data_IF_401541225220
#
_entry.id   IF_401541225220
#
_cell.length_a   1.000
_cell.length_b   1.000
_cell.length_c   1.000
_cell.angle_alpha   90.00
_cell.angle_beta   90.00
_cell.angle_gamma   90.00
#
_symmetry.space_group_name_H-M   'P 1'
#
loop_
_entity.id
_entity.type
_entity.pdbx_description
1 polymer ?
#
# COMPACT_ATOMS: atom_id res chain seq x y z
N UNK A 1 19.33 24.25 5.91
CA UNK A 1 19.87 23.22 6.26
C UNK A 1 18.67 21.92 5.93
N UNK A 2 18.89 21.11 4.71
CA UNK A 2 17.49 20.20 4.34
C UNK A 2 17.40 19.40 5.46
N UNK A 3 16.29 19.06 5.44
CA UNK A 3 15.87 18.24 7.02
C UNK A 3 15.63 16.95 6.35
N UNK A 4 17.01 15.85 6.32
CA UNK A 4 17.03 14.68 6.01
C UNK A 4 15.91 13.62 6.49
N UNK A 5 14.74 13.36 5.35
CA UNK A 5 13.30 12.49 6.27
C UNK A 5 13.55 11.07 5.84
N UNK A 6 13.16 10.59 7.04
CA UNK A 6 13.68 8.94 7.52
C UNK A 6 12.48 8.53 6.77
N UNK A 7 12.82 7.08 5.56
CA UNK A 7 11.75 6.71 4.36
C UNK A 7 11.64 5.43 5.01
N UNK A 8 10.76 4.40 4.97
CA UNK A 8 10.60 3.36 5.39
C UNK A 8 9.68 2.82 4.21
N UNK A 9 10.06 1.56 3.42
CA UNK A 9 8.84 0.47 3.12
C UNK A 9 8.80 -0.46 3.98
N UNK A 10 6.99 -0.84 3.74
CA UNK A 10 6.69 -1.57 4.37
C UNK A 10 6.34 -2.55 3.56
N UNK A 11 6.41 -3.85 3.59
CA UNK A 11 6.65 -4.94 2.47
C UNK A 11 5.86 -5.91 3.46
N UNK A 12 4.32 -6.01 3.64
CA UNK A 12 3.55 -6.79 3.43
C UNK A 12 4.11 -8.46 2.77
N UNK A 13 4.33 -9.71 3.69
CA UNK A 13 4.89 -10.87 2.91
C UNK A 13 4.03 -12.20 3.40
N UNK A 14 3.27 -12.70 2.74
CA UNK A 14 2.36 -13.98 3.09
C UNK A 14 2.81 -15.18 1.91
N UNK A 15 3.25 -16.09 2.56
CA UNK A 15 4.01 -17.15 1.77
C UNK A 15 4.77 -16.60 0.77
N UNK A 16 5.73 -15.63 0.94
CA UNK A 16 6.20 -15.17 -0.92
C UNK A 16 8.00 -16.08 -0.85
N UNK A 17 8.17 -16.75 -0.23
CA UNK A 17 9.41 -17.71 0.09
C UNK A 17 10.28 -17.24 -1.84
N UNK A 18 9.72 -17.41 -2.74
CA UNK A 18 9.95 -16.86 -4.21
C UNK A 18 10.60 -16.00 -4.10
N UNK A 19 9.63 -14.66 -3.68
CA UNK A 19 9.80 -13.14 -4.42
C UNK A 19 10.56 -12.69 -3.51
N UNK A 20 10.48 -12.48 -2.08
CA UNK A 20 10.29 -11.56 -0.72
C UNK A 20 12.58 -11.44 -1.03
N UNK A 21 13.21 -12.52 -1.34
CA UNK A 21 14.57 -11.78 -1.53
C UNK A 21 15.00 -11.49 -2.42
N UNK A 22 14.78 -11.28 -3.60
CA UNK A 22 14.77 -10.10 -4.95
C UNK A 22 14.18 -8.89 -4.75
N UNK A 23 12.67 -9.16 -4.13
CA UNK A 23 12.28 -7.28 -3.49
C UNK A 23 13.12 -6.53 -2.87
N UNK A 24 13.90 -7.24 -1.84
CA UNK A 24 14.23 -6.94 -0.60
C UNK A 24 16.05 -6.30 -1.54
N UNK A 25 16.23 -7.34 -2.78
CA UNK A 25 17.77 -7.01 -3.10
C UNK A 25 17.30 -5.12 -3.97
N UNK A 26 16.33 -5.64 -4.66
CA UNK A 26 15.48 -4.77 -5.79
C UNK A 26 15.72 -3.45 -5.00
N UNK A 27 15.53 -3.54 -3.72
CA UNK A 27 15.37 -2.04 -2.98
C UNK A 27 16.91 -1.43 -2.75
N UNK A 28 17.71 -2.60 -2.17
CA UNK A 28 19.25 -2.11 -2.05
C UNK A 28 20.00 -1.82 -3.02
N UNK A 29 19.75 -2.21 -4.68
CA UNK A 29 20.07 -2.31 -6.02
C UNK A 29 19.88 -0.31 -6.04
N UNK A 30 18.13 -0.44 -5.83
CA UNK A 30 17.63 0.93 -6.10
C UNK A 30 18.75 2.00 -5.33
N UNK A 31 18.71 1.92 -4.28
CA UNK A 31 19.36 2.41 -2.83
C UNK A 31 20.87 2.89 -3.79
N UNK A 32 21.90 2.16 -3.58
CA UNK A 32 23.10 2.09 -4.29
C UNK A 32 23.36 3.00 -5.67
N UNK A 33 22.44 2.50 -6.73
CA UNK A 33 22.06 2.85 -8.20
C UNK A 33 21.67 4.90 -8.26
N UNK A 34 21.09 5.02 -7.02
CA UNK A 34 20.50 6.16 -7.15
C UNK A 34 21.30 7.19 -6.22
N UNK A 35 22.01 6.48 -5.16
CA UNK A 35 22.25 7.11 -4.03
C UNK A 35 21.32 7.76 -3.22
N UNK A 36 20.08 7.47 -3.20
CA UNK A 36 19.00 7.31 -1.58
C UNK A 36 19.15 6.41 -0.46
N UNK A 37 18.62 6.62 0.24
CA UNK A 37 18.25 5.96 1.35
C UNK A 37 16.40 5.20 2.19
N UNK A 38 16.31 4.04 1.66
CA UNK A 38 15.14 3.70 1.55
C UNK A 38 14.97 2.81 2.86
N UNK A 39 14.86 2.82 3.87
CA UNK A 39 14.83 1.36 4.71
C UNK A 39 13.99 1.20 4.41
N UNK A 40 13.66 -0.55 4.77
CA UNK A 40 12.31 -1.31 4.99
C UNK A 40 12.53 -2.57 5.81
N UNK A 41 10.94 -2.72 5.86
CA UNK A 41 10.61 -3.66 7.06
C UNK A 41 9.91 -4.70 6.09
N UNK A 42 10.07 -6.11 6.44
CA UNK A 42 9.57 -7.23 5.78
C UNK A 42 8.40 -7.29 7.05
N UNK A 43 7.37 -7.72 6.96
CA UNK A 43 6.48 -7.77 8.17
C UNK A 43 6.09 -9.41 7.43
N UNK A 44 6.26 -9.92 7.56
CA UNK A 44 5.61 -11.77 7.72
C UNK A 44 4.37 -11.87 8.66
N UNK A 45 3.73 -12.10 7.68
CA UNK A 45 2.19 -12.45 8.21
C UNK A 45 1.75 -13.97 8.38
N UNK A 46 2.40 -14.49 9.21
CA UNK A 46 2.76 -16.00 9.75
C UNK A 46 2.42 -16.57 8.76
N UNK A 47 3.38 -16.88 7.58
CA UNK A 47 3.49 -17.77 6.62
C UNK A 47 3.96 -18.95 7.08
N UNK A 48 3.55 -20.13 6.02
CA UNK A 48 3.70 -21.34 6.31
C UNK A 48 5.04 -22.18 5.56
N UNK A 49 5.36 -21.21 4.81
CA UNK A 49 6.25 -21.34 3.73
C UNK A 49 7.87 -21.15 4.54
N UNK A 50 8.67 -20.78 3.42
CA UNK A 50 9.89 -20.55 4.09
C UNK A 50 10.54 -18.88 4.34
N UNK A 51 9.08 -18.11 3.72
CA UNK A 51 9.90 -17.00 3.88
C UNK A 51 10.59 -16.45 5.32
N UNK A 52 9.86 -16.40 6.29
CA UNK A 52 11.23 -15.91 7.54
C UNK A 52 12.47 -16.69 7.40
N UNK A 53 12.42 -18.14 7.01
CA UNK A 53 13.70 -18.41 7.05
C UNK A 53 14.77 -17.84 6.01
N UNK A 54 14.39 -17.19 4.95
CA UNK A 54 15.12 -16.83 3.62
C UNK A 54 15.15 -14.96 4.33
N UNK A 55 14.63 -14.94 5.01
CA UNK A 55 14.61 -13.28 5.48
C UNK A 55 16.13 -13.54 6.66
N UNK A 56 16.02 -14.03 7.34
CA UNK A 56 16.85 -14.43 8.36
C UNK A 56 18.57 -14.88 7.87
N UNK A 57 18.18 -15.89 6.82
CA UNK A 57 19.62 -16.19 6.01
C UNK A 57 20.43 -15.09 5.23
N UNK A 58 19.31 -14.33 4.70
CA UNK A 58 19.59 -13.28 3.91
C UNK A 58 19.92 -11.78 4.89
N UNK A 59 20.14 -11.26 5.99
CA UNK A 59 19.81 -10.86 6.88
C UNK A 59 18.99 -9.44 6.66
N UNK A 60 17.70 -10.15 6.39
CA UNK A 60 16.91 -9.02 5.78
C UNK A 60 15.81 -8.38 7.03
N UNK A 61 15.89 -7.14 7.20
CA UNK A 61 15.02 -6.88 8.55
C UNK A 61 13.51 -7.34 8.42
N UNK A 62 12.72 -8.40 9.78
CA UNK A 62 12.02 -8.62 9.64
C UNK A 62 11.20 -8.68 10.73
N UNK A 63 9.68 -8.65 11.36
CA UNK A 63 8.85 -8.58 12.10
C UNK A 63 8.27 -9.56 11.85
N UNK A 64 7.94 -10.95 12.26
CA UNK A 64 7.42 -12.11 12.29
C UNK A 64 5.83 -12.22 13.01
N UNK A 65 4.61 -12.54 12.57
CA UNK A 65 3.45 -12.47 13.15
C UNK A 65 3.16 -13.70 13.75
N UNK A 66 2.88 -13.49 15.03
CA UNK A 66 2.91 -15.14 15.23
C UNK A 66 1.57 -16.10 14.51
N UNK A 67 0.98 -15.34 13.63
CA UNK A 67 -0.55 -15.90 13.17
C UNK A 67 -1.21 -14.86 11.96
N UNK A 68 -1.29 -15.15 10.82
CA UNK A 68 -1.99 -14.13 9.90
C UNK A 68 -3.08 -13.52 10.37
N UNK A 69 -2.62 -11.96 10.42
CA UNK A 69 -3.56 -11.12 10.33
C UNK A 69 -4.02 -10.74 9.38
N UNK A 70 -4.14 -10.87 7.97
CA UNK A 70 -4.49 -10.36 6.52
C UNK A 70 -3.51 -9.31 6.19
N UNK A 71 -3.62 -8.50 5.31
CA UNK A 71 -2.98 -7.40 4.43
C UNK A 71 -3.16 -6.62 5.28
N UNK A 72 -4.42 -5.90 6.26
CA UNK A 72 -4.33 -5.14 6.92
C UNK A 72 -3.41 -5.16 8.19
N UNK A 73 -3.73 -6.22 8.95
CA UNK A 73 -2.81 -6.26 10.23
C UNK A 73 -1.26 -6.19 10.26
N UNK A 74 -0.97 -7.14 8.90
CA UNK A 74 0.53 -6.85 8.36
C UNK A 74 0.78 -5.42 8.22
N UNK A 75 -0.08 -4.92 7.31
CA UNK A 75 0.26 -3.21 7.09
C UNK A 75 0.35 -2.54 8.59
N UNK A 76 -0.76 -2.55 9.14
CA UNK A 76 -0.60 -1.62 10.52
C UNK A 76 0.05 -1.84 11.46
N UNK A 77 0.89 -3.22 11.38
CA UNK A 77 2.24 -3.44 12.15
C UNK A 77 3.59 -3.01 11.33
N UNK A 78 3.53 -2.45 10.02
CA UNK A 78 4.36 -2.31 9.61
C UNK A 78 4.60 0.01 9.82
N UNK A 79 3.32 0.11 10.08
CA UNK A 79 3.05 1.71 10.27
C UNK A 79 3.12 1.97 12.07
N UNK A 80 3.09 0.64 13.20
CA UNK A 80 3.25 0.60 14.15
C UNK A 80 4.76 0.68 14.10
N UNK A 81 5.40 0.24 13.65
CA UNK A 81 6.74 0.14 13.41
C UNK A 81 7.40 1.50 13.20
N UNK A 82 6.54 1.86 11.77
CA UNK A 82 7.43 3.28 11.23
C UNK A 82 7.16 4.26 12.09
N UNK A 83 6.00 4.36 13.53
CA UNK A 83 5.76 5.43 14.60
C UNK A 83 7.04 5.15 14.95
N UNK A 84 7.33 3.82 15.86
CA UNK A 84 7.84 3.75 17.08
C UNK A 84 9.83 3.94 16.61
N UNK A 85 9.66 3.67 15.36
CA UNK A 85 11.11 4.27 14.96
C UNK A 85 11.49 5.72 14.00
N UNK A 86 10.71 6.68 14.60
CA UNK A 86 10.12 8.27 14.27
C UNK A 86 10.61 7.97 12.64
N UNK A 87 9.64 7.27 12.13
CA UNK A 87 9.71 7.57 10.12
C UNK A 87 9.06 8.82 10.10
N UNK A 88 9.48 9.14 8.95
CA UNK A 88 8.91 10.69 8.60
C UNK A 88 7.54 10.23 7.13
N UNK A 89 8.17 9.66 6.40
CA UNK A 89 7.22 8.75 5.50
C UNK A 89 7.66 7.36 5.34
N UNK A 90 5.94 6.95 5.35
CA UNK A 90 6.33 5.27 5.00
C UNK A 90 5.62 5.09 3.71
N UNK A 91 5.81 4.01 2.97
CA UNK A 91 5.80 3.67 1.83
C UNK A 91 5.22 2.14 1.74
N UNK A 92 3.90 1.87 1.33
CA UNK A 92 3.68 0.30 1.39
C UNK A 92 3.88 -0.03 0.13
N UNK A 93 4.68 -1.33 -0.21
CA UNK A 93 5.23 -2.09 -1.24
C UNK A 93 4.95 -3.89 -1.00
N UNK A 94 4.53 -4.37 -2.21
CA UNK A 94 4.13 -5.63 -1.70
C UNK A 94 5.29 -6.39 -2.29
N UNK A 95 5.40 -7.42 -1.39
CA UNK A 95 6.10 -8.75 -1.69
C UNK A 95 6.13 -9.43 -2.81
N UNK A 96 5.59 -9.08 -3.56
CA UNK A 96 5.15 -10.03 -4.60
C UNK A 96 5.66 -9.81 -5.96
N UNK A 97 6.73 -8.71 -5.52
CA UNK A 97 6.96 -7.92 -6.54
C UNK A 97 6.62 -7.23 -8.58
N UNK A 98 5.04 -6.60 -7.70
CA UNK A 98 4.77 -6.16 -8.92
C UNK A 98 4.80 -4.60 -8.93
N UNK A 99 4.89 -4.12 -7.91
CA UNK A 99 5.30 -2.83 -7.96
C UNK A 99 6.69 -2.30 -8.23
N UNK A 100 6.73 -1.50 -9.35
CA UNK A 100 8.10 -1.02 -10.20
C UNK A 100 9.11 0.24 -8.72
N UNK A 101 10.08 -0.35 -8.56
CA UNK A 101 10.49 0.72 -7.93
C UNK A 101 10.97 1.99 -8.16
N UNK A 102 11.03 1.92 -9.73
CA UNK A 102 11.58 2.93 -10.21
C UNK A 102 10.66 4.55 -10.13
N UNK A 103 9.42 4.42 -9.73
CA UNK A 103 8.31 5.16 -9.49
C UNK A 103 8.13 5.95 -7.57
N UNK A 104 9.18 4.99 -6.97
CA UNK A 104 9.11 5.55 -5.50
C UNK A 104 9.25 7.03 -5.63
N UNK A 105 10.49 7.37 -6.08
CA UNK A 105 10.95 8.93 -5.99
C UNK A 105 9.40 9.84 -6.03
N UNK A 106 9.30 9.28 -7.25
CA UNK A 106 7.91 10.27 -7.77
C UNK A 106 6.89 10.55 -7.11
N UNK A 107 6.70 9.16 -5.79
CA UNK A 107 5.29 9.22 -4.94
C UNK A 107 5.65 10.23 -3.79
N UNK A 108 7.25 9.75 -3.42
CA UNK A 108 7.26 10.41 -2.40
C UNK A 108 7.79 11.95 -2.20
N UNK A 109 8.38 12.21 -3.48
CA UNK A 109 8.43 13.99 -3.84
C UNK A 109 7.09 14.38 -3.48
N UNK A 110 5.57 14.38 -4.10
CA UNK A 110 4.47 15.26 -3.33
C UNK A 110 4.09 14.94 -1.77
N UNK A 111 5.36 14.39 -1.22
CA UNK A 111 4.98 14.22 0.07
C UNK A 111 6.01 15.30 0.86
N UNK A 112 7.63 14.80 0.44
CA UNK A 112 8.50 16.11 0.48
C UNK A 112 8.03 17.02 0.43
N UNK A 113 7.33 17.85 -0.94
CA UNK A 113 7.04 18.92 -1.18
C UNK A 113 6.05 19.32 -0.64
N UNK A 114 5.52 18.68 0.59
CA UNK A 114 4.04 19.19 1.35
C UNK A 114 2.81 19.08 0.12
N UNK A 115 3.04 18.11 -1.25
CA UNK A 115 1.57 18.68 -1.95
C UNK A 115 0.20 17.82 -1.83
N UNK A 116 1.13 16.59 -1.15
CA UNK A 116 -0.17 15.76 -0.34
C UNK A 116 -0.01 15.02 0.83
N UNK A 117 -0.49 14.45 2.27
CA UNK A 117 -0.91 13.65 3.68
C UNK A 117 -0.28 12.00 2.46
N UNK A 118 -1.03 11.59 1.64
CA UNK A 118 -0.96 10.38 1.14
C UNK A 118 -1.38 10.35 -0.36
N UNK A 119 -0.59 9.83 -1.28
CA UNK A 119 -0.14 9.43 -2.20
C UNK A 119 -0.60 7.97 -2.64
N UNK A 120 -1.24 7.57 -3.90
CA UNK A 120 -1.43 6.22 -4.43
C UNK A 120 -0.56 6.31 -6.18
N UNK A 121 0.01 5.73 -5.94
CA UNK A 121 0.15 4.86 -7.23
C UNK A 121 -0.71 3.78 -7.98
N UNK A 122 -1.51 4.60 -9.28
CA UNK A 122 -2.09 4.54 -10.02
C UNK A 122 -1.98 4.00 -11.37
N UNK A 123 -2.70 2.74 -11.20
CA UNK A 123 -2.50 1.97 -12.88
C UNK A 123 -3.22 2.74 -13.72
N UNK A 124 -4.66 3.44 -13.12
CA UNK A 124 -5.40 4.07 -14.58
C UNK A 124 -5.44 5.32 -14.25
N UNK A 125 -4.54 6.06 -13.86
CA UNK A 125 -4.38 7.94 -13.65
C UNK A 125 -2.88 7.82 -15.57
N UNK A 126 -3.44 8.37 -15.82
CA UNK A 126 -2.67 8.90 -17.35
C UNK A 126 -2.60 7.25 -18.19
N UNK A 127 -1.57 7.65 -19.37
CA UNK A 127 -1.73 6.54 -20.32
C UNK A 127 -0.40 5.48 -19.87
N UNK A 128 0.38 5.32 -18.78
CA UNK A 128 2.06 4.88 -18.47
C UNK A 128 1.63 3.63 -18.40
N UNK A 129 0.29 2.72 -17.99
CA UNK A 129 0.44 1.56 -17.40
C UNK A 129 -0.05 0.59 -18.07
N UNK A 130 0.94 -0.40 -19.08
CA UNK A 130 0.58 -1.38 -19.75
C UNK A 130 -0.12 -2.41 -18.88
N UNK A 131 -0.61 -2.52 -17.66
CA UNK A 131 -1.53 -3.33 -17.06
C UNK A 131 -2.49 -3.72 -17.70
N UNK A 132 -2.75 -4.97 -17.86
CA UNK A 132 -4.05 -5.66 -18.42
C UNK A 132 -4.98 -5.85 -17.42
N UNK A 133 -5.74 -5.05 -16.82
CA UNK A 133 -6.70 -6.04 -15.76
C UNK A 133 -8.23 -6.68 -16.35
N UNK A 134 -8.73 -7.32 -15.79
CA UNK A 134 -10.03 -8.04 -16.42
C UNK A 134 -11.42 -6.74 -16.57
N UNK A 135 -11.99 -6.84 -17.66
CA UNK A 135 -13.12 -6.02 -17.54
C UNK A 135 -14.15 -6.16 -16.30
N UNK A 136 -14.35 -7.20 -15.69
CA UNK A 136 -14.98 -7.18 -14.98
C UNK A 136 -14.40 -6.67 -13.37
N UNK A 137 -13.19 -6.78 -13.20
CA UNK A 137 -11.96 -5.78 -12.25
C UNK A 137 -12.06 -4.83 -12.51
N UNK A 138 -12.22 -4.10 -13.79
CA UNK A 138 -11.68 -2.95 -13.94
C UNK A 138 -13.76 -2.02 -13.75
N UNK A 139 -14.74 -2.64 -14.12
CA UNK A 139 -15.96 -2.39 -13.67
C UNK A 139 -15.80 -2.00 -12.11
N UNK A 140 -15.36 -3.17 -11.26
CA UNK A 140 -15.34 -3.14 -10.01
C UNK A 140 -14.51 -2.05 -9.39
N UNK A 141 -13.83 -1.84 -9.61
CA UNK A 141 -12.85 -0.23 -9.52
C UNK A 141 -13.79 0.97 -9.81
N UNK A 142 -14.45 1.27 -10.69
CA UNK A 142 -15.27 2.14 -11.24
C UNK A 142 -16.34 2.50 -10.38
N UNK A 143 -16.82 1.52 -9.99
CA UNK A 143 -18.10 1.36 -9.10
C UNK A 143 -17.43 2.19 -7.58
N UNK A 144 -16.77 1.10 -6.92
CA UNK A 144 -15.68 2.13 -6.06
C UNK A 144 -15.41 3.08 -6.00
N UNK A 145 -15.17 3.24 -7.01
CA UNK A 145 -14.57 4.57 -7.59
C UNK A 145 -15.62 5.95 -7.09
N UNK A 146 -16.84 5.55 -8.38
CA UNK A 146 -18.03 6.55 -8.41
C UNK A 146 -19.06 6.56 -6.50
N UNK A 147 -18.47 5.48 -5.92
CA UNK A 147 -18.93 5.78 -4.09
C UNK A 147 -17.74 6.58 -3.42
N UNK A 148 -16.89 6.31 -3.72
CA UNK A 148 -15.67 7.46 -3.22
C UNK A 148 -16.30 9.32 -3.15
N UNK A 149 -16.28 9.03 -4.45
CA UNK A 149 -16.71 10.33 -5.02
C UNK A 149 -18.06 11.02 -4.39
N UNK A 150 -19.21 10.15 -4.22
CA UNK A 150 -20.51 10.32 -4.02
C UNK A 150 -20.18 10.90 -2.63
N UNK A 151 -19.18 10.43 -1.78
CA UNK A 151 -19.72 10.71 -0.70
C UNK A 151 -18.24 11.42 0.27
N UNK A 152 -17.25 11.38 -0.68
CA UNK A 152 -16.02 12.82 -0.52
C UNK A 152 -15.77 13.78 -1.54
N UNK A 153 -16.67 14.01 -2.70
CA UNK A 153 -16.54 15.27 -3.55
C UNK A 153 -15.45 14.81 -4.44
N UNK A 154 -14.58 13.27 -4.06
CA UNK A 154 -13.24 13.35 -4.65
C UNK A 154 -13.14 12.30 -5.68
N UNK A 155 -12.85 12.44 -6.86
CA UNK A 155 -12.78 11.31 -7.91
C UNK A 155 -11.05 10.20 -7.59
N UNK A 156 -11.13 9.17 -7.12
CA UNK A 156 -10.21 8.05 -7.17
C UNK A 156 -10.19 7.12 -8.43
N UNK A 157 -9.23 6.99 -8.84
CA UNK A 157 -9.22 6.27 -9.71
C UNK A 157 -8.65 4.72 -9.93
N UNK A 158 -7.54 4.75 -8.82
CA UNK A 158 -7.52 3.19 -8.61
C UNK A 158 -7.35 2.90 -7.09
N UNK A 159 -8.82 2.26 -6.79
CA UNK A 159 -9.45 2.41 -5.58
C UNK A 159 -8.67 1.15 -4.57
N UNK A 160 -8.24 0.47 -5.51
CA UNK A 160 -7.49 -1.10 -4.89
C UNK A 160 -5.77 -1.22 -5.19
N UNK A 161 -4.94 0.02 -5.39
CA UNK A 161 -3.65 -0.09 -5.64
C UNK A 161 -2.98 -0.05 -3.92
N UNK A 162 -2.00 -1.19 -3.76
CA UNK A 162 -1.45 -0.92 -2.39
C UNK A 162 -0.19 -0.41 -2.38
N UNK A 163 0.49 0.19 -3.57
CA UNK A 163 1.63 1.28 -3.70
C UNK A 163 0.84 2.60 -3.34
N UNK A 164 1.22 3.07 -2.08
CA UNK A 164 0.90 4.23 -1.24
C UNK A 164 1.92 4.92 -0.43
N UNK A 165 2.23 6.02 -0.30
CA UNK A 165 3.12 6.51 0.68
C UNK A 165 2.67 7.60 1.27
N UNK A 166 2.73 7.83 2.60
CA UNK A 166 2.20 8.78 3.56
C UNK A 166 3.50 9.49 4.36
N UNK A 167 2.79 10.63 4.64
CA UNK A 167 3.18 11.27 5.83
C UNK A 167 3.27 10.92 7.27
N UNK A 168 3.93 11.57 8.24
CA UNK A 168 4.02 11.34 9.39
C UNK A 168 2.65 11.47 10.01
N UNK A 169 1.89 12.16 9.61
CA UNK A 169 0.04 12.38 10.28
C UNK A 169 -0.58 11.14 10.60
N UNK A 170 -0.14 10.73 8.65
CA UNK A 170 -1.01 9.89 8.48
C UNK A 170 -0.46 8.42 8.91
N UNK A 171 1.11 8.17 9.11
CA UNK A 171 1.51 7.25 9.76
C UNK A 171 1.05 6.92 11.16
N UNK A 172 0.63 8.08 12.06
CA UNK A 172 0.40 8.23 13.53
C UNK A 172 -1.44 7.92 13.32
N UNK A 173 -2.21 8.06 12.31
CA UNK A 173 -3.71 7.86 12.30
C UNK A 173 -3.57 6.45 12.16
N UNK A 174 -2.62 6.07 10.96
CA UNK A 174 -2.84 4.44 10.83
C UNK A 174 -2.26 3.58 11.67
N UNK A 175 -1.21 3.67 12.19
CA UNK A 175 -0.65 3.17 13.25
C UNK A 175 -1.74 2.58 14.28
N UNK A 176 -2.43 3.71 14.90
CA UNK A 176 -3.83 3.48 15.92
C UNK A 176 -4.80 2.92 15.39
N UNK A 177 -5.14 3.44 14.01
CA UNK A 177 -6.46 2.39 13.04
C UNK A 177 -6.59 2.30 11.64
N UNK A 178 -6.52 1.09 11.41
CA UNK A 178 -6.10 0.57 10.11
C UNK A 178 -7.24 -0.55 9.82
N UNK A 179 -7.81 -0.42 9.03
CA UNK A 179 -8.91 -1.67 8.56
C UNK A 179 -7.87 -2.86 8.39
N UNK A 180 -8.80 -3.91 9.14
CA UNK A 180 -8.15 -5.34 8.84
C UNK A 180 -8.50 -6.11 7.12
N UNK A 181 -10.20 -5.73 6.67
CA UNK A 181 -10.62 -5.83 5.84
C UNK A 181 -10.77 -4.93 4.53
N UNK A 182 -10.22 -4.98 3.28
CA UNK A 182 -10.38 -3.88 2.20
C UNK A 182 -9.47 -2.66 2.91
N UNK A 183 -7.84 -2.46 2.95
CA UNK A 183 -7.48 -1.47 3.87
C UNK A 183 -7.56 -0.45 2.44
N UNK A 184 -7.87 -0.59 1.41
CA UNK A 184 -7.44 0.32 0.48
C UNK A 184 -8.15 1.50 0.13
N UNK A 185 -9.76 0.56 -0.35
CA UNK A 185 -10.48 2.01 -0.71
C UNK A 185 -10.63 2.74 0.83
N UNK A 186 -11.39 1.92 1.73
CA UNK A 186 -11.65 2.42 3.08
C UNK A 186 -10.98 3.35 3.56
N UNK A 187 -9.37 3.36 3.57
CA UNK A 187 -8.44 4.25 3.94
C UNK A 187 -8.43 5.73 3.40
N UNK A 188 -8.84 5.32 2.16
CA UNK A 188 -8.84 6.35 1.05
C UNK A 188 -9.63 8.13 1.18
N UNK A 189 -11.47 6.68 1.87
CA UNK A 189 -12.31 7.76 2.05
C UNK A 189 -12.10 8.32 3.35
N UNK A 190 -11.32 7.27 4.53
CA UNK A 190 -11.55 7.75 5.60
C UNK A 190 -10.66 9.09 5.92
N UNK A 191 -9.64 9.05 4.93
CA UNK A 191 -8.44 10.48 4.45
C UNK A 191 -8.95 11.25 4.49
N UNK A 192 -9.67 11.33 3.11
CA UNK A 192 -10.41 12.60 2.55
C UNK A 192 -11.22 12.88 3.30
N UNK A 193 -11.90 12.15 3.84
CA UNK A 193 -13.25 12.71 5.05
C UNK A 193 -12.41 13.33 6.21
N UNK A 194 -11.32 12.99 6.38
CA UNK A 194 -10.80 13.86 7.68
C UNK A 194 -10.24 14.77 7.37
N UNK A 195 -9.81 15.57 5.93
CA UNK A 195 -9.75 16.76 5.20
C UNK A 195 -8.36 16.15 4.68
N UNK A 196 -7.35 15.17 4.88
CA UNK A 196 -6.09 15.07 4.28
C UNK A 196 -6.08 15.19 2.66
N UNK A 197 -5.07 15.36 2.50
CA UNK A 197 -4.51 15.49 0.81
C UNK A 197 -4.44 14.61 0.28
N UNK A 198 -5.36 14.26 -0.47
CA UNK A 198 -5.01 12.45 -1.22
C UNK A 198 -4.74 12.93 -2.72
N UNK A 199 -3.40 12.57 -3.36
CA UNK A 199 -3.39 12.39 -4.87
C UNK A 199 -3.02 10.89 -5.27
N UNK A 200 -2.83 11.15 -6.43
CA UNK A 200 -2.85 9.72 -7.40
C UNK A 200 -1.41 10.43 -8.39
N UNK A 201 -0.79 9.49 -8.17
CA UNK A 201 -0.13 9.71 -9.41
C UNK A 201 0.14 7.92 -10.82
N UNK A 202 0.19 8.52 -11.47
CA UNK A 202 0.98 7.28 -12.47
C UNK A 202 1.76 6.64 -12.23
N UNK A 203 1.47 5.37 -12.43
CA UNK A 203 2.92 4.33 -11.94
C UNK A 203 2.48 2.86 -12.93
N UNK A 204 3.48 2.09 -13.22
CA UNK A 204 3.27 1.46 -13.73
C UNK A 204 3.51 0.32 -13.20
N UNK A 205 2.57 -0.82 -12.90
CA UNK A 205 2.74 -2.41 -12.82
C UNK A 205 3.39 -3.54 -13.29
N UNK A 206 3.93 -3.99 -12.71
CA UNK A 206 4.70 -5.35 -13.67
C UNK A 206 3.46 -6.70 -13.37
N UNK A 207 3.40 -7.98 -14.19
CA UNK A 207 2.41 -9.22 -14.13
C UNK A 207 3.56 -10.00 -12.90
N UNK A 208 2.52 -10.20 -12.38
CA UNK A 208 3.38 -11.38 -10.49
C UNK A 208 3.84 -12.17 -11.66
N UNK A 209 4.84 -12.63 -10.93
CA UNK A 209 6.26 -13.82 -11.64
C UNK A 209 5.69 -14.89 -11.21
N UNK A 210 5.57 -15.01 -10.18
CA UNK A 210 4.94 -16.48 -9.28
C UNK A 210 3.71 -15.85 -8.39
N UNK A 211 3.28 -17.21 -8.43
CA UNK A 211 1.82 -17.43 -6.81
C UNK A 211 0.36 -17.00 -7.95
N UNK A 212 -0.26 -17.79 -7.06
CA UNK A 212 -1.73 -17.95 -7.24
C UNK A 212 -3.05 -16.40 -6.84
N UNK A 213 -3.26 -15.82 -7.62
CA UNK A 213 -4.49 -14.77 -6.90
C UNK A 213 -5.50 -15.37 -6.02
N UNK A 214 -5.80 -14.83 -4.88
CA UNK A 214 -6.47 -15.62 -4.13
C UNK A 214 -7.74 -15.49 -4.15
N UNK A 215 -8.17 -14.63 -5.51
CA UNK A 215 -9.62 -14.24 -5.38
C UNK A 215 -10.55 -15.48 -6.18
N UNK A 216 -11.56 -15.59 -5.66
CA UNK A 216 -12.55 -16.48 -6.28
C UNK A 216 -13.90 -15.39 -6.33
N UNK A 217 -14.58 -15.93 -7.61
CA UNK A 217 -15.40 -14.86 -8.46
C UNK A 217 -16.99 -14.74 -7.51
N UNK A 218 -17.25 -15.76 -6.12
CA UNK A 218 -18.38 -15.06 -5.53
C UNK A 218 -17.86 -14.08 -4.58
N UNK A 219 -16.50 -14.38 -3.97
CA UNK A 219 -15.95 -13.72 -3.08
C UNK A 219 -15.84 -12.31 -3.51
N UNK A 220 -15.69 -11.88 -4.41
CA UNK A 220 -15.97 -10.55 -5.26
C UNK A 220 -16.98 -9.70 -5.39
N UNK A 221 -18.11 -10.68 -5.49
CA UNK A 221 -19.53 -9.93 -5.07
C UNK A 221 -19.82 -9.11 -3.68
N UNK A 222 -19.74 -10.13 -2.68
CA UNK A 222 -19.40 -10.20 -1.36
C UNK A 222 -18.44 -8.77 -1.07
N UNK A 223 -17.26 -9.14 -1.65
CA UNK A 223 -16.06 -8.01 -1.23
C UNK A 223 -17.17 -6.75 -2.45
N UNK A 224 -17.53 -6.49 -2.92
CA UNK A 224 -18.07 -5.31 -3.50
C UNK A 224 -19.24 -4.83 -2.55
N UNK A 225 -20.22 -5.36 -2.42
CA UNK A 225 -20.76 -5.09 -0.87
C UNK A 225 -20.48 -4.52 0.19
N UNK A 226 -19.76 -5.29 0.66
CA UNK A 226 -19.47 -4.63 1.57
C UNK A 226 -18.36 -3.72 1.72
N UNK A 227 -17.53 -3.62 0.85
CA UNK A 227 -16.95 -2.64 -0.01
C UNK A 227 -17.57 -0.95 0.34
N UNK A 228 -18.59 -1.27 -0.70
CA UNK A 228 -19.40 -0.03 -0.74
C UNK A 228 -20.38 0.43 0.70
N UNK A 229 -20.60 -0.74 1.20
CA UNK A 229 -21.30 -0.63 2.60
C UNK A 229 -20.96 0.54 3.74
N UNK A 230 -19.47 -0.43 3.67
CA UNK A 230 -18.33 0.53 4.49
C UNK A 230 -18.12 1.82 3.88
N UNK A 231 -18.05 2.31 2.60
CA UNK A 231 -17.84 3.67 2.02
C UNK A 231 -19.10 4.23 3.06
N UNK A 232 -20.27 3.72 2.77
CA UNK A 232 -21.52 4.50 2.40
C UNK A 232 -21.59 4.96 4.29
N UNK A 233 -21.33 3.99 5.56
CA UNK A 233 -21.05 4.04 6.92
C UNK A 233 -20.50 4.86 6.86
N UNK A 234 -19.02 5.21 6.40
CA UNK A 234 -17.99 6.19 7.03
C UNK A 234 -18.07 7.70 6.11
N UNK A 235 -19.23 7.73 4.78
CA UNK A 235 -19.20 8.80 4.33
C UNK A 235 -20.46 9.70 5.39
N UNK A 236 -21.16 8.96 5.94
CA UNK A 236 -21.82 9.62 7.09
C UNK A 236 -21.69 9.91 8.39
N UNK A 237 -19.89 9.74 8.35
CA UNK A 237 -19.43 10.01 9.85
C UNK A 237 -19.12 11.56 9.72
N UNK A 238 -19.16 12.42 10.89
CA UNK A 238 -19.12 13.49 10.63
C UNK A 238 -17.24 13.51 11.54
N UNK A 239 -16.30 13.71 10.85
CA UNK A 239 -14.56 13.72 11.61
C UNK A 239 -15.10 15.66 12.44
N UNK A 240 -14.37 15.36 13.49
CA UNK A 240 -14.20 16.78 14.28
C UNK A 240 -12.87 17.45 13.97
#
# INVERSE_FOLDING_TARGET
MVMYMKKLLIIPAYNEEENIANVCKMIKDYNTKHKTSYDFIVINDGSLDNTEKICIKNKIPCVSLVQNLGIGGAVQTGYKYALENDYDIAIQFDGDGQHDINYIDNIVSLIEDNEADFVIGSRFVGNVSEFRTSSSRRAGIKIISFFIKLVTGVKIFDTTSGYRACNKKVIKEFASNYPTEYPEPITTVELLKKGYIVKEIAVNMKERVNGKSSIHTWKNIYYMINVILSILIIGTRRYK
#
